data_IF_349580422921
#
_entry.id   IF_349580422921
#
_cell.length_a   1.000
_cell.length_b   1.000
_cell.length_c   1.000
_cell.angle_alpha   90.00
_cell.angle_beta   90.00
_cell.angle_gamma   90.00
#
_symmetry.space_group_name_H-M   'P 1'
#
loop_
_entity.id
_entity.type
_entity.pdbx_description
1 polymer ?
#
# COMPACT_ATOMS: atom_id res chain seq x y z
N UNK A 1 12.86 2.97 -34.91
CA UNK A 1 11.40 3.26 -35.26
C UNK A 1 10.95 2.23 -34.14
N UNK A 2 10.18 2.43 -33.48
CA UNK A 2 9.88 1.90 -32.16
C UNK A 2 8.73 0.41 -32.93
N UNK A 3 9.24 -0.64 -33.30
CA UNK A 3 7.96 -1.86 -34.01
C UNK A 3 6.77 -2.45 -32.68
N UNK A 4 7.23 -1.73 -31.38
CA UNK A 4 6.03 -1.66 -30.90
C UNK A 4 4.68 -0.87 -30.83
N UNK A 5 5.52 0.29 -31.19
CA UNK A 5 4.40 1.06 -31.43
C UNK A 5 3.71 0.74 -32.87
N UNK A 6 4.50 0.83 -33.96
CA UNK A 6 3.69 0.37 -35.30
C UNK A 6 2.47 -0.95 -35.12
N UNK A 7 2.94 -1.62 -34.17
CA UNK A 7 2.07 -3.09 -34.29
C UNK A 7 0.77 -2.75 -33.21
N UNK A 8 1.09 -2.03 -32.16
CA UNK A 8 -0.10 -1.32 -31.46
C UNK A 8 -1.33 -0.10 -32.52
N UNK A 9 -0.65 0.35 -33.21
CA UNK A 9 -1.31 1.32 -34.54
C UNK A 9 -1.94 0.32 -35.47
N UNK A 10 -1.45 -0.94 -36.17
CA UNK A 10 -1.79 -1.56 -37.17
C UNK A 10 -2.39 -3.17 -36.19
N UNK A 11 -2.85 -3.88 -36.16
CA UNK A 11 -3.16 -5.19 -35.16
C UNK A 11 -2.87 -6.16 -36.44
N UNK A 12 -3.26 -5.91 -37.76
CA UNK A 12 -3.15 -6.50 -39.07
C UNK A 12 -1.94 -6.99 -39.80
N UNK A 13 -0.78 -5.88 -39.20
CA UNK A 13 0.63 -6.04 -39.36
C UNK A 13 1.23 -7.03 -38.69
N UNK A 14 0.54 -7.21 -37.31
CA UNK A 14 0.86 -8.18 -36.62
C UNK A 14 0.76 -9.53 -36.65
N UNK A 15 -0.49 -9.44 -37.37
CA UNK A 15 -1.19 -11.06 -37.33
C UNK A 15 -0.05 -11.69 -38.68
N UNK A 16 -0.32 -10.58 -39.32
CA UNK A 16 0.43 -10.63 -41.07
C UNK A 16 1.79 -11.75 -40.57
N UNK A 17 2.68 -10.39 -40.16
CA UNK A 17 4.08 -11.33 -39.39
C UNK A 17 4.17 -12.50 -38.44
N UNK A 18 3.04 -13.06 -37.52
CA UNK A 18 3.12 -13.98 -37.39
C UNK A 18 2.78 -15.21 -38.21
N UNK A 19 1.59 -15.02 -39.27
CA UNK A 19 1.18 -16.00 -39.98
C UNK A 19 2.75 -16.26 -40.90
N UNK A 20 3.24 -15.22 -41.48
CA UNK A 20 4.56 -15.74 -41.82
C UNK A 20 5.75 -16.24 -41.12
N UNK A 21 5.90 -15.85 -39.55
CA UNK A 21 6.76 -16.33 -38.91
C UNK A 21 6.64 -17.77 -38.59
N UNK A 22 4.63 -18.34 -38.52
CA UNK A 22 4.79 -20.06 -38.04
C UNK A 22 4.42 -20.23 -39.70
N UNK A 23 4.48 -19.69 -40.55
CA UNK A 23 4.13 -20.33 -41.88
C UNK A 23 5.76 -21.00 -42.06
N UNK A 24 6.76 -20.11 -42.04
CA UNK A 24 8.46 -20.36 -42.37
C UNK A 24 8.49 -21.59 -41.48
N UNK A 25 8.30 -21.42 -40.16
CA UNK A 25 8.70 -22.07 -39.07
C UNK A 25 8.39 -23.73 -39.40
N UNK A 26 6.83 -24.11 -39.75
CA UNK A 26 5.66 -25.00 -39.85
C UNK A 26 6.82 -25.60 -41.40
N UNK A 27 6.98 -24.86 -42.08
CA UNK A 27 8.04 -25.25 -43.49
C UNK A 27 9.44 -25.86 -43.04
N UNK A 28 9.76 -24.89 -41.78
CA UNK A 28 11.50 -25.86 -41.30
C UNK A 28 11.46 -26.44 -41.06
N UNK A 29 10.60 -26.98 -39.80
CA UNK A 29 10.23 -28.15 -39.06
C UNK A 29 9.72 -29.14 -40.21
N UNK A 30 8.96 -28.84 -41.31
CA UNK A 30 8.92 -30.50 -42.12
C UNK A 30 10.14 -30.67 -42.96
N UNK A 31 10.89 -29.83 -42.85
CA UNK A 31 12.65 -30.70 -43.66
C UNK A 31 12.98 -31.59 -42.12
N UNK A 32 12.19 -31.35 -40.77
CA UNK A 32 13.06 -32.36 -40.30
C UNK A 32 11.92 -33.99 -40.51
N UNK A 33 12.50 -34.84 -41.09
CA UNK A 33 11.42 -36.03 -41.44
C UNK A 33 12.10 -37.14 -41.15
N UNK A 34 11.62 -38.05 -40.74
CA UNK A 34 11.18 -39.36 -39.77
C UNK A 34 11.04 -40.11 -41.01
N UNK A 35 12.30 -41.42 -41.39
CA UNK A 35 11.94 -42.15 -42.60
C UNK A 35 11.72 -43.62 -41.78
N UNK A 36 10.45 -43.93 -41.78
CA UNK A 36 10.32 -45.20 -41.95
C UNK A 36 10.86 -46.04 -42.20
N UNK A 37 10.98 -47.05 -41.51
CA UNK A 37 11.70 -48.37 -42.11
C UNK A 37 10.61 -49.32 -42.99
N UNK A 38 10.76 -49.47 -44.26
CA UNK A 38 9.72 -50.55 -44.90
C UNK A 38 9.06 -50.10 -45.84
N UNK A 39 8.50 -48.48 -46.01
CA UNK A 39 7.82 -47.93 -47.01
C UNK A 39 8.25 -46.80 -47.76
N UNK A 40 8.73 -47.33 -48.67
CA UNK A 40 9.49 -46.10 -49.82
C UNK A 40 8.53 -44.92 -49.67
N UNK A 41 9.14 -43.64 -49.61
CA UNK A 41 8.33 -42.48 -49.49
C UNK A 41 7.23 -42.05 -48.72
N UNK A 42 6.78 -42.67 -47.44
CA UNK A 42 5.91 -42.24 -46.70
C UNK A 42 7.34 -41.70 -45.31
N UNK A 43 7.14 -40.39 -45.00
CA UNK A 43 8.15 -39.79 -44.06
C UNK A 43 7.03 -38.54 -43.10
N UNK A 44 7.35 -38.53 -41.68
CA UNK A 44 6.59 -37.86 -40.84
C UNK A 44 7.39 -36.59 -40.50
N UNK A 45 6.83 -36.04 -40.07
CA UNK A 45 7.60 -34.39 -40.11
C UNK A 45 6.90 -33.82 -38.93
N UNK A 46 7.93 -32.41 -38.44
CA UNK A 46 7.49 -31.61 -36.86
C UNK A 46 6.56 -30.43 -37.48
N UNK A 47 6.26 -30.13 -38.70
CA UNK A 47 5.52 -29.11 -38.56
C UNK A 47 4.23 -28.94 -38.29
N UNK A 48 3.72 -29.96 -37.46
CA UNK A 48 2.46 -29.39 -36.80
C UNK A 48 2.53 -28.47 -35.57
N UNK A 49 3.51 -29.07 -34.94
CA UNK A 49 4.37 -28.25 -33.90
C UNK A 49 3.83 -26.48 -33.81
N UNK A 50 4.71 -25.79 -34.84
CA UNK A 50 4.95 -24.41 -35.16
C UNK A 50 3.14 -24.07 -35.77
N UNK A 51 2.31 -24.94 -35.97
CA UNK A 51 0.90 -24.66 -36.38
C UNK A 51 0.16 -24.91 -35.42
N UNK A 52 0.11 -25.88 -34.11
CA UNK A 52 -0.82 -25.41 -33.22
C UNK A 52 -0.10 -24.75 -32.54
N UNK A 53 1.25 -23.81 -31.91
CA UNK A 53 1.96 -23.08 -31.33
C UNK A 53 1.25 -21.65 -31.75
N UNK A 54 0.91 -21.63 -33.43
CA UNK A 54 0.60 -20.28 -33.51
C UNK A 54 -1.11 -19.93 -33.17
N UNK A 55 -1.98 -20.96 -32.96
CA UNK A 55 -3.55 -20.91 -32.54
C UNK A 55 -3.45 -20.30 -31.33
N UNK A 56 -2.54 -20.37 -30.22
CA UNK A 56 -2.23 -19.45 -29.36
C UNK A 56 -1.83 -18.17 -29.39
N UNK A 57 -1.38 -17.52 -30.81
CA UNK A 57 -1.09 -16.07 -30.87
C UNK A 57 -2.08 -15.28 -31.68
N UNK A 58 -2.80 -16.60 -32.80
CA UNK A 58 -3.82 -15.44 -33.71
C UNK A 58 -4.55 -14.95 -33.08
N UNK A 59 -5.16 -14.34 -33.56
CA UNK A 59 -6.63 -13.47 -33.58
C UNK A 59 -7.96 -14.26 -34.12
N UNK A 60 -7.76 -13.95 -35.33
CA UNK A 60 -8.56 -14.75 -36.83
C UNK A 60 -8.13 -16.28 -36.90
N UNK A 61 -8.84 -16.95 -36.94
CA UNK A 61 -8.74 -18.68 -37.79
C UNK A 61 -8.47 -18.61 -38.94
N UNK A 62 -8.72 -17.63 -39.83
CA UNK A 62 -8.55 -17.01 -40.94
C UNK A 62 -7.05 -16.98 -41.27
N UNK A 63 -6.47 -16.65 -40.41
CA UNK A 63 -4.98 -16.36 -40.71
C UNK A 63 -4.57 -17.96 -40.31
N UNK A 64 -4.75 -18.82 -40.10
CA UNK A 64 -4.27 -20.26 -40.03
C UNK A 64 -3.81 -20.51 -41.29
N UNK A 65 -4.85 -19.99 -42.08
CA UNK A 65 -5.53 -20.21 -44.04
C UNK A 65 -4.03 -19.95 -44.59
N UNK A 66 -3.40 -18.97 -44.10
CA UNK A 66 -2.29 -18.21 -44.56
C UNK A 66 -1.03 -18.84 -44.37
N UNK A 67 -0.89 -19.35 -42.30
CA UNK A 67 -0.09 -20.74 -42.14
C UNK A 67 0.15 -22.32 -42.95
N UNK A 68 -0.84 -22.52 -43.13
CA UNK A 68 -1.15 -24.00 -44.14
C UNK A 68 -0.52 -23.01 -45.24
N UNK A 69 -0.63 -22.75 -45.64
CA UNK A 69 -0.63 -22.61 -47.44
C UNK A 69 0.89 -22.29 -47.54
N UNK A 70 1.47 -21.65 -46.47
CA UNK A 70 3.36 -21.18 -46.62
C UNK A 70 3.45 -22.45 -46.14
N UNK A 71 3.11 -23.14 -45.05
CA UNK A 71 3.60 -24.63 -44.71
C UNK A 71 3.38 -25.83 -45.94
N UNK A 72 2.33 -25.92 -46.91
CA UNK A 72 2.19 -26.19 -47.79
C UNK A 72 3.33 -26.22 -48.95
N UNK A 73 3.21 -25.33 -49.08
CA UNK A 73 4.46 -24.71 -50.36
C UNK A 73 5.98 -25.48 -50.45
N UNK A 74 6.20 -26.02 -49.29
CA UNK A 74 7.21 -27.47 -49.55
C UNK A 74 7.11 -28.28 -49.41
N UNK A 75 6.25 -28.98 -49.72
CA UNK A 75 5.72 -29.89 -50.39
C UNK A 75 5.60 -29.96 -51.72
N UNK A 76 5.11 -28.78 -52.73
CA UNK A 76 4.44 -28.70 -53.48
C UNK A 76 5.36 -29.54 -54.68
N UNK A 77 6.63 -30.13 -54.53
CA UNK A 77 7.13 -30.68 -55.80
C UNK A 77 6.66 -32.52 -55.95
N UNK A 78 5.96 -32.51 -54.78
CA UNK A 78 5.05 -33.90 -54.24
C UNK A 78 3.49 -34.58 -54.94
N UNK A 79 3.43 -33.38 -55.59
CA UNK A 79 1.80 -33.64 -56.14
C UNK A 79 0.60 -33.88 -54.80
N UNK A 80 0.76 -33.71 -53.46
CA UNK A 80 -0.32 -34.07 -52.56
C UNK A 80 -0.77 -32.77 -51.71
N UNK A 81 -0.26 -31.55 -52.26
CA UNK A 81 -0.73 -30.15 -51.88
C UNK A 81 -2.07 -30.28 -51.70
N UNK A 82 -3.09 -30.47 -51.95
CA UNK A 82 -4.62 -30.69 -51.64
C UNK A 82 -5.01 -31.66 -50.53
N UNK A 83 -4.92 -33.12 -50.70
CA UNK A 83 -5.15 -33.71 -49.41
C UNK A 83 -3.73 -33.19 -48.14
N UNK A 84 -2.88 -32.86 -48.39
CA UNK A 84 -2.44 -32.11 -47.20
C UNK A 84 -2.73 -30.83 -46.56
N UNK A 85 -3.02 -30.06 -47.50
CA UNK A 85 -3.72 -28.38 -46.77
C UNK A 85 -4.69 -28.82 -46.50
N UNK A 86 -6.28 -29.95 -46.87
CA UNK A 86 -7.22 -29.51 -46.30
C UNK A 86 -7.42 -30.58 -45.02
N UNK A 87 -6.30 -31.83 -45.28
CA UNK A 87 -5.93 -32.06 -43.46
C UNK A 87 -5.27 -31.45 -42.65
N UNK A 88 -4.03 -30.24 -42.45
CA UNK A 88 -3.65 -29.22 -41.62
C UNK A 88 -4.64 -28.24 -41.19
N UNK A 89 -6.00 -27.82 -42.38
CA UNK A 89 -6.53 -27.33 -42.39
C UNK A 89 -7.73 -27.57 -41.28
N UNK A 90 -8.49 -28.57 -41.69
CA UNK A 90 -9.62 -29.21 -40.51
C UNK A 90 -9.06 -29.67 -39.39
N UNK A 91 -7.63 -29.78 -38.90
CA UNK A 91 -6.84 -29.99 -38.11
C UNK A 91 -6.82 -28.47 -37.03
N UNK A 92 -6.47 -27.13 -37.91
CA UNK A 92 -6.26 -26.19 -37.61
C UNK A 92 -7.73 -25.51 -37.07
N UNK A 93 -8.50 -25.64 -37.74
CA UNK A 93 -9.93 -25.27 -37.16
C UNK A 93 -10.40 -26.04 -35.82
N UNK A 94 -10.64 -27.23 -36.26
CA UNK A 94 -10.36 -28.23 -34.36
C UNK A 94 -9.82 -27.50 -33.35
N UNK A 95 -8.41 -27.65 -33.54
CA UNK A 95 -7.44 -26.64 -32.47
C UNK A 95 -7.95 -25.26 -31.78
N UNK A 96 -8.36 -24.45 -33.24
CA UNK A 96 -8.76 -23.02 -33.01
C UNK A 96 -10.22 -23.06 -31.79
N UNK A 97 -11.06 -23.75 -32.14
CA UNK A 97 -12.58 -24.51 -31.16
C UNK A 97 -11.53 -24.76 -29.71
N UNK A 98 -10.88 -26.00 -29.86
CA UNK A 98 -10.11 -26.25 -28.50
C UNK A 98 -9.68 -25.39 -27.85
N UNK A 99 -9.11 -24.21 -28.41
CA UNK A 99 -7.99 -23.44 -27.49
C UNK A 99 -9.39 -22.75 -27.36
N UNK A 100 -10.18 -21.92 -27.80
CA UNK A 100 -11.22 -21.19 -27.41
C UNK A 100 -12.15 -21.51 -25.99
N UNK A 101 -12.49 -22.64 -26.28
CA UNK A 101 -12.91 -23.22 -24.85
C UNK A 101 -12.11 -23.77 -24.08
N UNK A 102 -10.90 -24.10 -24.25
CA UNK A 102 -9.92 -24.15 -22.73
C UNK A 102 -9.90 -22.67 -22.45
N UNK A 103 -9.76 -21.68 -22.99
CA UNK A 103 -9.87 -20.19 -22.67
C UNK A 103 -11.14 -19.62 -21.38
N UNK A 104 -12.30 -20.67 -22.29
CA UNK A 104 -13.22 -19.89 -21.33
C UNK A 104 -13.72 -20.83 -20.22
N UNK A 105 -12.87 -22.25 -20.65
CA UNK A 105 -12.92 -22.87 -18.56
C UNK A 105 -11.93 -22.24 -18.16
N UNK A 106 -12.38 -22.24 -16.32
CA UNK A 106 -11.19 -22.35 -15.50
C UNK A 106 -10.17 -23.47 -15.21
N UNK A 107 -8.96 -23.75 -16.21
CA UNK A 107 -8.85 -24.75 -16.03
C UNK A 107 -7.86 -24.42 -15.33
N UNK A 108 -6.72 -25.24 -14.75
CA UNK A 108 -5.61 -25.36 -14.11
C UNK A 108 -4.76 -25.47 -15.34
N UNK A 109 -3.38 -25.30 -14.85
CA UNK A 109 -2.08 -25.61 -16.10
C UNK A 109 -2.28 -26.59 -16.64
N UNK A 110 -2.32 -27.78 -15.41
CA UNK A 110 -2.36 -29.13 -15.79
C UNK A 110 -3.31 -30.16 -16.68
N UNK A 111 -4.39 -29.43 -16.12
CA UNK A 111 -6.19 -29.70 -17.06
C UNK A 111 -5.83 -29.41 -18.25
N UNK A 112 -5.86 -28.30 -18.33
CA UNK A 112 -5.16 -27.62 -19.45
C UNK A 112 -4.49 -28.07 -20.44
N UNK A 113 -3.62 -28.84 -19.98
CA UNK A 113 -2.18 -29.66 -21.02
C UNK A 113 -2.57 -31.04 -21.18
N UNK A 114 -3.57 -31.61 -20.43
CA UNK A 114 -4.20 -32.96 -20.34
C UNK A 114 -5.09 -32.92 -21.75
N UNK A 115 -5.78 -31.80 -21.41
CA UNK A 115 -6.88 -31.50 -22.65
C UNK A 115 -6.77 -31.46 -23.58
N UNK A 116 -6.04 -30.82 -24.40
CA UNK A 116 -5.10 -30.45 -25.11
C UNK A 116 -4.21 -31.46 -25.80
N UNK A 117 -3.61 -32.17 -24.94
CA UNK A 117 -2.86 -33.46 -25.53
C UNK A 117 -3.77 -34.64 -25.77
N UNK A 118 -4.98 -34.80 -25.02
CA UNK A 118 -6.12 -35.63 -25.21
C UNK A 118 -6.81 -34.87 -26.55
N UNK A 119 -6.55 -34.03 -26.93
CA UNK A 119 -7.35 -33.60 -28.33
C UNK A 119 -6.60 -33.51 -29.48
N UNK A 120 -5.08 -33.54 -29.01
CA UNK A 120 -4.19 -34.06 -30.22
C UNK A 120 -4.40 -35.17 -30.73
N UNK A 121 -4.06 -36.35 -29.59
CA UNK A 121 -4.23 -37.97 -29.85
C UNK A 121 -5.82 -38.11 -30.95
N UNK A 122 -6.97 -36.99 -30.27
CA UNK A 122 -8.32 -37.65 -31.09
C UNK A 122 -8.03 -37.19 -32.20
N UNK A 123 -7.28 -35.77 -32.49
CA UNK A 123 -7.20 -35.24 -33.61
C UNK A 123 -6.59 -36.22 -35.15
N UNK A 124 -5.53 -36.89 -34.60
CA UNK A 124 -4.50 -37.76 -34.97
C UNK A 124 -5.35 -39.23 -35.81
N UNK A 125 -6.16 -39.72 -34.54
CA UNK A 125 -7.10 -40.81 -34.95
C UNK A 125 -7.50 -40.64 -35.99
N UNK A 126 -8.88 -39.70 -35.93
CA UNK A 126 -8.87 -39.04 -37.09
C UNK A 126 -8.85 -38.74 -38.48
N UNK A 127 -7.74 -37.97 -38.41
CA UNK A 127 -7.02 -37.29 -39.72
C UNK A 127 -6.52 -38.32 -40.47
N UNK A 128 -5.55 -39.91 -39.80
CA UNK A 128 -5.60 -40.78 -40.51
C UNK A 128 -6.00 -41.54 -41.31
N UNK A 129 -7.25 -41.87 -41.21
CA UNK A 129 -8.09 -42.50 -41.73
C UNK A 129 -8.65 -41.22 -42.94
N UNK A 130 -9.17 -39.84 -42.57
CA UNK A 130 -9.40 -38.59 -43.34
C UNK A 130 -8.39 -38.77 -44.88
N UNK A 131 -6.70 -38.73 -44.57
CA UNK A 131 -5.29 -38.53 -45.24
C UNK A 131 -5.67 -39.68 -46.23
N UNK A 132 -6.12 -40.60 -45.85
CA UNK A 132 -5.91 -41.80 -46.44
C UNK A 132 -6.65 -42.20 -47.65
N UNK A 133 -8.31 -41.83 -47.02
CA UNK A 133 -9.21 -41.66 -47.84
C UNK A 133 -9.20 -40.46 -49.00
N UNK A 134 -8.42 -38.83 -48.97
CA UNK A 134 -8.26 -37.91 -49.71
C UNK A 134 -7.10 -38.47 -51.10
N UNK A 135 -6.26 -39.49 -50.49
CA UNK A 135 -5.25 -39.88 -51.77
C UNK A 135 -6.24 -40.82 -52.60
N UNK A 136 -7.16 -42.13 -51.96
CA UNK A 136 -7.78 -42.81 -52.66
C UNK A 136 -8.67 -42.04 -53.54
N UNK A 137 -9.60 -41.30 -53.07
CA UNK A 137 -10.49 -40.74 -53.72
C UNK A 137 -10.44 -39.29 -54.75
N UNK A 138 -9.40 -38.27 -54.11
CA UNK A 138 -8.81 -36.83 -55.14
C UNK A 138 -7.78 -37.62 -55.85
N UNK A 139 -6.82 -37.90 -55.86
CA UNK A 139 -5.22 -38.82 -56.09
C UNK A 139 -5.30 -39.77 -56.97
N UNK A 140 -6.62 -40.43 -56.99
CA UNK A 140 -6.81 -41.82 -57.38
C UNK A 140 -5.73 -42.85 -57.00
N UNK A 141 -5.17 -43.22 -56.18
CA UNK A 141 -4.00 -43.74 -55.29
C UNK A 141 -4.70 -44.85 -55.13
N UNK A 142 -4.96 -46.22 -55.60
CA UNK A 142 -5.35 -47.60 -54.75
C UNK A 142 -4.80 -47.88 -53.60
N UNK A 143 -5.10 -47.42 -52.69
CA UNK A 143 -4.38 -48.05 -51.47
C UNK A 143 -5.61 -49.09 -50.99
N UNK A 144 -4.81 -50.19 -49.90
CA UNK A 144 -5.74 -51.01 -48.95
C UNK A 144 -5.97 -50.26 -47.67
N UNK A 145 -7.02 -49.40 -47.52
CA UNK A 145 -7.50 -48.55 -46.36
C UNK A 145 -6.93 -49.10 -44.91
N UNK A 146 -7.33 -50.72 -45.07
CA UNK A 146 -7.26 -50.63 -43.23
C UNK A 146 -5.64 -50.41 -42.84
N UNK A 147 -5.03 -51.49 -44.16
CA UNK A 147 -2.96 -52.11 -43.86
C UNK A 147 -2.07 -50.52 -44.18
N UNK A 148 -3.15 -49.32 -44.70
CA UNK A 148 -2.60 -48.31 -44.95
C UNK A 148 -2.73 -47.41 -43.52
N UNK A 149 -3.92 -47.38 -42.74
CA UNK A 149 -3.81 -46.43 -41.59
C UNK A 149 -3.23 -47.45 -40.98
N UNK A 150 -3.04 -48.50 -40.37
CA UNK A 150 -2.09 -49.05 -39.19
C UNK A 150 -0.85 -48.84 -38.98
N UNK A 151 -0.32 -48.80 -40.77
CA UNK A 151 1.23 -48.54 -40.66
C UNK A 151 1.22 -47.11 -40.73
N UNK A 152 0.21 -46.33 -41.35
CA UNK A 152 0.72 -44.53 -40.94
C UNK A 152 0.44 -44.49 -39.59
N UNK A 153 -0.42 -45.34 -38.84
CA UNK A 153 -0.44 -45.23 -37.58
C UNK A 153 0.70 -45.04 -36.43
N UNK A 154 1.34 -46.62 -37.20
CA UNK A 154 2.66 -46.73 -36.53
C UNK A 154 3.95 -45.85 -36.88
N UNK A 155 3.37 -45.51 -37.23
CA UNK A 155 4.91 -44.42 -38.27
C UNK A 155 4.74 -42.82 -37.72
N UNK A 156 3.47 -42.28 -37.41
CA UNK A 156 3.25 -41.13 -36.59
C UNK A 156 3.69 -40.98 -35.31
N UNK A 157 3.23 -42.08 -35.20
CA UNK A 157 3.61 -42.31 -33.54
C UNK A 157 4.29 -41.41 -32.65
N UNK A 158 5.65 -41.09 -33.42
CA UNK A 158 6.69 -39.91 -32.84
C UNK A 158 6.10 -39.07 -32.85
N UNK A 159 5.42 -38.56 -33.58
CA UNK A 159 4.84 -37.04 -34.40
C UNK A 159 3.86 -36.94 -33.43
N UNK A 160 2.73 -37.57 -32.85
CA UNK A 160 1.99 -37.65 -31.58
C UNK A 160 2.33 -37.48 -30.85
N UNK A 161 3.33 -38.16 -30.20
CA UNK A 161 3.82 -37.90 -29.45
C UNK A 161 4.99 -36.69 -28.58
N UNK A 162 5.61 -35.97 -29.44
CA UNK A 162 6.24 -35.24 -29.34
C UNK A 162 5.22 -33.92 -29.72
N UNK A 163 4.35 -33.76 -30.52
CA UNK A 163 3.38 -32.38 -31.02
C UNK A 163 2.49 -31.72 -30.02
N UNK A 164 2.17 -33.64 -28.92
CA UNK A 164 1.58 -33.26 -28.03
C UNK A 164 1.71 -32.33 -26.84
N UNK A 165 3.07 -33.25 -26.78
CA UNK A 165 4.07 -32.74 -25.28
C UNK A 165 4.54 -31.66 -25.69
N UNK A 166 5.28 -31.18 -26.71
CA UNK A 166 5.75 -29.54 -26.69
C UNK A 166 5.00 -28.96 -26.84
N UNK A 167 3.32 -29.20 -27.54
CA UNK A 167 2.76 -27.85 -28.02
C UNK A 167 1.41 -27.64 -26.24
N UNK A 168 1.79 -28.48 -25.35
CA UNK A 168 1.33 -28.76 -24.46
C UNK A 168 2.14 -27.74 -23.57
N UNK A 169 3.75 -28.38 -23.36
CA UNK A 169 4.64 -27.40 -22.36
C UNK A 169 4.41 -26.21 -22.71
N UNK A 170 4.18 -25.77 -24.23
CA UNK A 170 4.30 -24.68 -24.18
C UNK A 170 2.99 -23.64 -24.44
N UNK A 171 1.74 -24.59 -24.04
CA UNK A 171 0.74 -24.26 -23.54
C UNK A 171 0.95 -23.71 -22.45
N UNK A 172 1.14 -24.20 -21.21
CA UNK A 172 1.40 -24.76 -19.87
C UNK A 172 2.58 -23.20 -20.04
N UNK A 173 3.97 -22.98 -20.81
CA UNK A 173 4.66 -22.01 -20.44
C UNK A 173 3.94 -20.53 -20.45
N UNK A 174 2.87 -20.45 -21.92
CA UNK A 174 2.23 -19.10 -22.10
C UNK A 174 1.71 -18.96 -21.17
N UNK A 175 0.61 -19.52 -20.39
CA UNK A 175 -0.57 -19.10 -19.44
C UNK A 175 -0.01 -18.97 -18.07
N UNK A 176 1.58 -19.23 -17.51
CA UNK A 176 1.95 -19.19 -16.76
C UNK A 176 2.61 -17.38 -17.04
N UNK A 177 3.02 -17.58 -18.09
CA UNK A 177 4.14 -15.75 -18.20
C UNK A 177 2.71 -14.78 -18.20
N UNK A 178 1.14 -15.23 -19.01
CA UNK A 178 0.01 -14.46 -18.71
C UNK A 178 0.10 -13.72 -17.39
N UNK A 179 -0.06 -14.85 -16.69
CA UNK A 179 -0.85 -14.65 -14.86
C UNK A 179 0.45 -13.92 -14.20
N UNK A 180 1.74 -14.03 -14.52
CA UNK A 180 3.20 -13.56 -13.74
C UNK A 180 2.74 -11.88 -14.39
N UNK A 181 2.67 -11.64 -15.75
CA UNK A 181 2.11 -10.44 -16.32
C UNK A 181 1.26 -9.79 -15.22
N UNK A 182 -0.27 -10.26 -15.38
CA UNK A 182 -0.59 -9.70 -14.25
C UNK A 182 -0.43 -9.62 -13.28
N UNK A 183 -0.28 -10.68 -12.25
CA UNK A 183 0.53 -10.23 -10.86
C UNK A 183 1.18 -9.18 -11.21
N UNK A 184 2.39 -9.13 -11.56
CA UNK A 184 2.87 -7.99 -12.23
C UNK A 184 2.75 -6.30 -11.99
N UNK A 185 1.51 -6.30 -13.05
CA UNK A 185 1.12 -5.35 -12.90
C UNK A 185 0.11 -5.10 -11.72
N UNK A 186 -0.78 -5.66 -10.99
CA UNK A 186 -1.45 -5.55 -9.97
C UNK A 186 -0.55 -5.59 -8.47
N UNK A 187 0.70 -6.01 -8.90
CA UNK A 187 1.71 -6.01 -7.55
C UNK A 187 2.58 -3.93 -7.81
N UNK A 188 2.33 -4.33 -9.02
CA UNK A 188 2.97 -2.31 -9.38
C UNK A 188 1.53 -1.09 -8.95
N UNK A 189 0.25 -1.40 -9.10
CA UNK A 189 -0.06 -0.65 -8.72
C UNK A 189 -0.77 -0.35 -7.65
N UNK A 190 -0.65 -1.69 -6.54
CA UNK A 190 -0.65 -2.05 -4.87
C UNK A 190 0.23 -1.47 -4.08
N UNK A 191 1.78 -0.68 -4.83
CA UNK A 191 3.00 -0.58 -4.78
C UNK A 191 2.65 0.71 -4.60
N UNK A 192 2.61 1.48 -5.56
CA UNK A 192 1.63 2.85 -6.05
C UNK A 192 0.71 3.25 -4.97
N UNK A 193 -0.39 2.80 -4.67
CA UNK A 193 -1.39 3.35 -4.08
C UNK A 193 -0.90 3.18 -2.28
N UNK A 194 0.00 2.13 -2.21
CA UNK A 194 0.43 2.10 -0.54
C UNK A 194 1.95 3.17 -0.32
N UNK A 195 2.36 3.57 -1.59
CA UNK A 195 3.61 5.02 -1.68
C UNK A 195 2.80 6.30 -1.50
N UNK A 196 1.89 5.93 -1.78
CA UNK A 196 0.79 7.32 -1.92
C UNK A 196 0.25 7.70 -0.63
N UNK A 197 -0.08 6.30 0.19
CA UNK A 197 -0.67 6.35 1.46
C UNK A 197 0.09 6.93 2.65
N UNK A 198 1.26 6.13 2.62
CA UNK A 198 2.37 6.44 3.02
C UNK A 198 3.24 7.90 3.44
N UNK A 199 3.38 8.19 1.94
CA UNK A 199 3.62 9.60 1.64
C UNK A 199 2.55 10.74 2.65
N UNK A 200 1.23 10.51 2.34
CA UNK A 200 0.02 11.48 3.10
C UNK A 200 0.32 11.41 4.89
N UNK A 201 0.19 9.99 5.32
CA UNK A 201 0.25 9.57 6.17
C UNK A 201 1.79 10.13 6.98
N UNK A 202 2.92 10.36 6.50
CA UNK A 202 4.08 11.01 6.49
C UNK A 202 3.85 12.23 6.83
N UNK A 203 3.47 12.84 5.75
CA UNK A 203 3.04 14.59 6.03
C UNK A 203 2.32 14.68 6.85
N UNK A 204 1.04 14.33 7.33
CA UNK A 204 1.05 14.18 8.78
C UNK A 204 1.28 13.87 9.56
N UNK A 205 2.52 12.96 10.06
CA UNK A 205 2.88 13.25 11.25
C UNK A 205 3.55 14.16 11.24
N UNK A 206 4.34 14.43 10.27
CA UNK A 206 4.92 16.02 10.02
C UNK A 206 4.31 17.14 10.89
N UNK A 207 3.56 17.40 10.54
CA UNK A 207 2.47 18.24 10.66
C UNK A 207 1.78 18.45 11.86
N UNK A 208 1.53 17.07 12.24
CA UNK A 208 1.54 16.81 14.22
C UNK A 208 2.31 16.94 14.51
N UNK A 209 4.00 16.95 14.50
CA UNK A 209 4.89 16.97 15.35
C UNK A 209 5.40 18.82 15.16
N UNK A 210 5.28 19.50 14.39
CA UNK A 210 5.29 20.77 14.20
C UNK A 210 4.16 21.39 15.36
N UNK A 211 3.37 21.08 15.09
CA UNK A 211 2.01 21.36 16.05
C UNK A 211 2.50 20.93 17.18
N UNK A 212 2.72 19.64 17.96
CA UNK A 212 3.19 19.15 19.07
C UNK A 212 4.55 20.20 19.84
N UNK A 213 5.12 20.40 18.86
CA UNK A 213 6.42 21.67 19.32
C UNK A 213 5.95 22.64 19.76
N UNK A 214 5.23 23.47 18.79
CA UNK A 214 4.58 24.53 19.20
C UNK A 214 4.12 24.66 20.29
N UNK A 215 3.08 23.91 20.63
CA UNK A 215 2.32 23.19 21.77
C UNK A 215 3.45 23.83 23.15
N UNK A 216 3.98 23.02 23.08
CA UNK A 216 5.10 22.56 23.99
C UNK A 216 5.78 23.32 24.41
N UNK A 217 6.21 24.80 23.58
CA UNK A 217 6.88 25.79 23.72
C UNK A 217 5.98 26.93 24.33
N UNK A 218 4.64 26.86 23.96
CA UNK A 218 3.39 27.81 24.76
C UNK A 218 3.32 27.19 25.97
N UNK A 219 3.09 25.81 26.49
CA UNK A 219 3.09 25.31 28.10
C UNK A 219 4.41 25.64 28.84
N UNK A 220 5.32 25.60 28.16
CA UNK A 220 6.65 26.37 28.75
C UNK A 220 6.65 27.79 28.94
N UNK A 221 6.18 28.40 28.13
CA UNK A 221 6.18 30.00 28.39
C UNK A 221 5.27 30.11 29.01
N UNK A 222 3.81 29.53 29.71
CA UNK A 222 2.57 29.29 30.52
C UNK A 222 3.72 29.21 32.05
N UNK A 223 3.76 28.22 32.24
CA UNK A 223 5.05 27.39 33.16
C UNK A 223 5.68 28.60 33.52
N UNK A 224 6.95 29.41 33.09
CA UNK A 224 7.87 30.51 33.31
C UNK A 224 6.99 31.42 34.13
N UNK A 225 6.06 31.68 33.10
CA UNK A 225 5.28 32.85 34.00
C UNK A 225 4.58 32.91 34.96
N UNK A 226 3.94 31.25 35.13
CA UNK A 226 2.96 30.88 36.43
C UNK A 226 4.53 30.92 37.60
N UNK A 227 5.26 30.35 37.28
CA UNK A 227 6.75 30.49 38.12
C UNK A 227 7.00 32.09 38.55
N UNK A 228 7.18 33.27 37.60
CA UNK A 228 6.90 34.06 38.14
C UNK A 228 6.04 34.50 38.84
N UNK A 229 4.59 34.80 38.50
CA UNK A 229 3.70 35.22 39.07
C UNK A 229 3.66 34.47 40.63
N UNK A 230 3.88 32.76 41.20
CA UNK A 230 3.77 32.47 42.26
C UNK A 230 5.00 32.71 43.07
N UNK A 231 6.25 33.01 42.50
CA UNK A 231 7.52 33.66 43.20
C UNK A 231 6.98 35.01 43.55
N UNK A 232 6.45 35.60 42.85
CA UNK A 232 6.03 37.40 43.44
C UNK A 232 5.03 37.46 44.32
N UNK A 233 4.12 36.17 43.96
CA UNK A 233 3.16 36.48 45.54
C UNK A 233 3.45 36.09 46.41
N UNK A 234 4.39 34.86 46.52
CA UNK A 234 5.25 34.52 47.62
C UNK A 234 5.85 35.23 48.54
N UNK A 235 6.74 36.15 47.54
CA UNK A 235 7.36 37.19 48.04
C UNK A 235 6.64 38.22 49.50
N UNK A 236 5.65 38.95 48.44
CA UNK A 236 4.39 39.79 48.82
C UNK A 236 3.76 39.57 50.34
N UNK A 237 3.30 37.64 50.09
CA UNK A 237 2.86 37.58 51.17
C UNK A 237 3.04 37.25 52.41
N UNK A 238 5.13 36.77 51.77
CA UNK A 238 6.37 36.93 53.12
C UNK A 238 6.44 37.96 53.58
N UNK A 239 6.52 39.43 53.13
CA UNK A 239 6.60 40.68 53.67
C UNK A 239 5.40 40.79 54.42
N UNK A 240 3.98 40.29 54.06
CA UNK A 240 2.92 40.95 55.04
C UNK A 240 2.93 40.21 55.99
N UNK A 241 3.54 38.57 56.13
CA UNK A 241 3.16 37.92 57.52
C UNK A 241 4.62 38.48 58.15
N UNK A 242 5.30 38.94 57.94
CA UNK A 242 6.55 39.46 58.85
C UNK A 242 5.82 40.97 59.39
N UNK A 243 5.49 41.54 58.80
CA UNK A 243 4.81 42.58 59.34
C UNK A 243 3.14 42.51 60.48
N UNK A 244 2.58 41.27 59.75
CA UNK A 244 1.75 41.16 60.67
C UNK A 244 2.41 40.50 62.05
N UNK A 245 3.85 39.60 62.16
CA UNK A 245 4.15 39.23 63.08
C UNK A 245 4.51 40.37 63.91
N UNK A 246 5.37 41.43 63.51
CA UNK A 246 5.84 42.57 64.12
C UNK A 246 4.30 43.47 64.84
N UNK A 247 3.37 43.66 64.07
CA UNK A 247 2.57 43.90 64.56
C UNK A 247 1.68 43.40 65.88
N UNK A 248 1.58 41.91 65.89
CA UNK A 248 1.36 41.00 67.00
C UNK A 248 1.98 41.11 68.18
N UNK A 249 3.60 41.12 67.84
CA UNK A 249 4.40 41.47 68.73
C UNK A 249 4.38 43.13 69.52
N UNK A 250 3.99 44.09 69.19
CA UNK A 250 3.75 45.20 69.19
C UNK A 250 2.41 45.73 70.53
N UNK A 251 1.01 44.93 69.98
CA UNK A 251 0.01 45.18 70.31
C UNK A 251 -0.21 43.97 71.42
N UNK A 252 0.81 42.84 71.42
CA UNK A 252 0.61 41.83 72.36
C UNK A 252 1.71 42.48 73.91
N UNK A 253 2.87 43.08 73.54
CA UNK A 253 3.55 43.28 74.77
C UNK A 253 4.16 45.07 74.66
N UNK A 254 3.63 46.13 73.74
CA UNK A 254 3.89 47.09 73.66
C UNK A 254 3.18 47.71 74.28
N UNK A 255 1.41 47.77 73.65
CA UNK A 255 0.16 48.20 73.88
C UNK A 255 -0.16 47.50 75.26
N UNK A 256 -0.22 46.18 75.61
CA UNK A 256 -0.93 45.90 76.86
C UNK A 256 -0.05 46.54 78.09
N UNK A 257 1.05 46.72 78.09
CA UNK A 257 1.89 47.23 79.05
C UNK A 257 1.52 48.40 80.10
N UNK A 258 1.22 49.40 79.02
CA UNK A 258 0.56 50.71 78.86
C UNK A 258 -0.86 50.23 79.39
N UNK A 259 -1.57 49.89 78.59
CA UNK A 259 -2.95 49.55 78.68
C UNK A 259 -3.59 49.65 80.32
N UNK A 260 -2.85 48.08 80.85
CA UNK A 260 -2.53 47.27 81.79
C UNK A 260 -2.25 48.29 83.17
N UNK A 261 -1.70 48.97 83.33
CA UNK A 261 -0.88 50.24 84.07
C UNK A 261 -1.94 51.10 84.26
N UNK A 262 -2.69 51.80 83.16
CA UNK A 262 -3.80 52.70 83.33
C UNK A 262 -5.18 51.85 84.06
N UNK A 263 -5.49 50.80 83.33
CA UNK A 263 -6.22 50.43 84.25
C UNK A 263 -6.23 50.08 85.80
N UNK A 264 -5.03 49.56 85.99
CA UNK A 264 -4.76 49.30 87.54
C UNK A 264 -4.36 51.13 88.06
N UNK A 265 -3.85 51.95 87.36
CA UNK A 265 -4.30 53.06 88.24
C UNK A 265 -5.50 53.78 88.34
N UNK A 266 -6.32 53.95 87.33
CA UNK A 266 -7.49 53.84 87.68
C UNK A 266 -8.62 53.45 88.81
N UNK A 267 -8.30 52.17 88.62
CA UNK A 267 -8.82 51.09 89.82
C UNK A 267 -7.79 51.92 91.31
N UNK A 268 -6.66 52.09 91.53
CA UNK A 268 -6.16 53.05 92.45
C UNK A 268 -6.69 53.73 92.75
N UNK A 269 -6.93 54.91 91.81
CA UNK A 269 -7.44 56.12 92.41
C UNK A 269 -8.64 56.16 92.63
N UNK A 270 -10.01 55.01 92.07
CA UNK A 270 -10.85 54.81 92.49
C UNK A 270 -10.95 54.19 94.11
N UNK A 271 -10.47 53.58 94.58
CA UNK A 271 -10.22 52.91 96.08
C UNK A 271 -9.15 53.93 97.05
N UNK A 272 -9.02 55.38 96.49
CA UNK A 272 -8.09 56.23 97.27
C UNK A 272 -9.35 57.53 98.10
N UNK A 273 -9.91 56.77 98.63
CA UNK A 273 -10.86 57.50 99.62
C UNK A 273 -11.07 59.03 100.01
N UNK A 274 -9.66 59.10 100.37
CA UNK A 274 -9.07 60.11 101.14
C UNK A 274 -8.52 61.42 100.44
N UNK A 275 -8.28 61.31 98.98
CA UNK A 275 -7.40 62.06 97.75
C UNK A 275 -6.37 62.38 98.13
N UNK A 276 -5.71 61.53 99.31
CA UNK A 276 -4.20 61.92 99.76
C UNK A 276 -2.96 61.59 98.58
N UNK A 277 -3.30 60.45 98.00
CA UNK A 277 -2.65 60.33 96.91
C UNK A 277 -2.86 60.62 95.50
N UNK A 278 -3.58 60.63 95.40
CA UNK A 278 -4.76 61.19 94.26
C UNK A 278 -3.55 62.03 93.11
N UNK A 279 -2.88 63.24 93.16
CA UNK A 279 -1.99 63.89 92.26
C UNK A 279 -0.82 63.00 91.54
N UNK A 280 -0.41 62.13 92.38
CA UNK A 280 0.64 61.51 91.98
C UNK A 280 0.28 60.66 91.17
N UNK A 281 -1.07 59.84 91.47
CA UNK A 281 -1.58 59.05 90.66
C UNK A 281 -1.64 59.14 89.46
N UNK A 282 -2.96 60.53 89.48
CA UNK A 282 -2.82 61.02 88.22
C UNK A 282 -1.77 61.45 86.79
N UNK A 283 -0.59 61.82 87.68
CA UNK A 283 0.53 62.22 86.92
C UNK A 283 0.58 60.43 86.43
N UNK A 284 1.09 59.94 86.87
CA UNK A 284 1.11 58.14 86.81
C UNK A 284 0.58 57.61 85.58
N UNK A 285 -0.67 57.96 85.23
CA UNK A 285 -1.90 57.54 84.99
C UNK A 285 -1.64 58.17 83.61
N UNK A 286 -1.35 60.04 83.49
CA UNK A 286 -1.20 60.71 82.22
C UNK A 286 0.39 60.36 81.16
N UNK A 287 1.28 59.71 82.35
CA UNK A 287 2.65 58.93 81.58
C UNK A 287 2.52 57.66 81.02
N UNK A 288 1.31 56.70 81.33
CA UNK A 288 1.07 55.78 81.13
C UNK A 288 0.02 55.74 79.44
N UNK A 289 -0.63 56.86 79.36
CA UNK A 289 -1.48 57.15 78.35
C UNK A 289 -0.68 57.57 77.40
N UNK A 290 0.40 58.57 77.65
CA UNK A 290 1.30 59.18 76.63
C UNK A 290 1.85 58.08 76.33
N UNK A 291 2.38 57.41 76.84
CA UNK A 291 3.16 56.11 76.48
C UNK A 291 2.08 54.88 75.69
N UNK A 292 1.19 54.68 76.02
CA UNK A 292 -0.08 54.22 74.76
C UNK A 292 -0.11 54.64 73.64
N UNK A 293 -0.15 56.28 73.45
CA UNK A 293 -0.40 57.03 72.58
C UNK A 293 0.82 56.72 71.87
N UNK A 294 1.98 56.82 72.46
CA UNK A 294 3.40 57.01 71.21
C UNK A 294 3.32 55.38 70.85
N UNK A 295 3.18 54.29 71.18
CA UNK A 295 2.85 52.84 70.87
C UNK A 295 2.21 53.00 69.36
N UNK A 296 0.61 53.47 69.78
CA UNK A 296 -0.35 52.96 68.93
C UNK A 296 0.32 54.36 67.88
N UNK A 297 1.02 55.69 67.85
CA UNK A 297 1.41 55.94 66.70
C UNK A 297 2.14 55.21 65.85
N UNK A 298 3.15 54.47 66.40
CA UNK A 298 4.37 53.68 66.08
C UNK A 298 3.93 52.44 65.31
N UNK A 299 2.58 52.18 65.86
CA UNK A 299 1.88 50.81 65.28
C UNK A 299 0.88 51.32 63.82
N UNK A 300 0.62 52.41 63.97
CA UNK A 300 0.10 53.25 62.64
C UNK A 300 0.71 53.71 61.52
N UNK A 301 2.05 53.86 61.62
CA UNK A 301 3.39 54.42 61.09
C UNK A 301 3.60 53.30 60.42
N UNK A 302 3.54 51.77 60.87
CA UNK A 302 4.30 50.90 60.84
C UNK A 302 3.24 50.46 59.66
N UNK A 303 2.05 50.70 59.69
CA UNK A 303 0.77 49.87 58.42
C UNK A 303 0.94 51.20 57.40
N UNK A 304 1.37 52.55 57.80
CA UNK A 304 0.81 53.26 56.39
C UNK A 304 1.87 53.14 55.44
N UNK A 305 3.38 52.78 56.09
CA UNK A 305 4.39 52.53 55.10
C UNK A 305 4.25 51.28 54.14
N UNK A 306 3.41 50.37 54.73
CA UNK A 306 2.99 49.57 53.33
C UNK A 306 1.78 49.41 53.12
N UNK A 307 0.95 50.46 53.12
CA UNK A 307 -0.49 51.07 52.30
C UNK A 307 0.45 52.12 50.95
N UNK A 308 1.03 52.03 50.15
CA UNK A 308 1.42 53.41 48.97
C UNK A 308 -0.02 52.61 48.50
N UNK A 309 -1.20 53.70 48.30
CA UNK A 309 -2.28 53.98 47.50
C UNK A 309 -2.71 52.84 46.33
N UNK A 310 -3.13 51.46 46.51
CA UNK A 310 -3.64 51.36 45.61
C UNK A 310 -4.71 51.80 44.94
N UNK A 311 -4.94 52.74 44.84
CA UNK A 311 -6.22 53.69 43.90
C UNK A 311 -5.79 54.00 42.71
N UNK A 312 -4.39 53.90 41.83
CA UNK A 312 -4.20 55.42 41.47
C UNK A 312 -4.31 54.13 39.98
N UNK A 313 -4.22 52.65 39.73
CA UNK A 313 -3.92 52.41 38.89
C UNK A 313 -5.66 51.60 37.82
N UNK A 314 -6.40 51.81 38.26
CA UNK A 314 -7.52 51.52 37.34
C UNK A 314 -8.31 52.57 36.30
N UNK A 315 -7.40 53.22 35.64
CA UNK A 315 -8.04 53.51 34.35
C UNK A 315 -6.94 54.06 33.55
N UNK A 316 -6.05 53.03 32.57
CA UNK A 316 -5.82 53.24 30.97
C UNK A 316 -5.92 51.47 30.87
N UNK A 317 -7.47 51.01 30.22
CA UNK A 317 -7.03 50.44 28.51
C UNK A 317 -8.38 50.68 28.30
#
# INVERSE_FOLDING_TARGET
MDVKKIFNQYPWLQEVALVLLFGLLSALMGLVEFKIPGLSGTATDLREIPILISIIYLRRFVSIIGIIIISSLSLAANGVFVSYFLMHFAAGVFFWVAYAKLKAYNFNHLQAALVWSLCTLIYYVIIIPAYIITEIVLVNNPLPLISSVLTMAAAVKFEVITTALVSALYLIQHNIRNQLKEHQVNLEQIIYKRTLELTDSNQQLLVMNEELISTTEEVRALNDNLEKIVQTRTEKINEQLHLLEKYVHMNSHEVRGPLARILGLISLIKMDKENTKQPALIEKLNQASEELDLVVRKMNRLLEAELPDDTSQSTKD
#
